data_IF_849679656472
#
_entry.id   IF_849679656472
#
_cell.length_a   1.000
_cell.length_b   1.000
_cell.length_c   1.000
_cell.angle_alpha   90.00
_cell.angle_beta   90.00
_cell.angle_gamma   90.00
#
_symmetry.space_group_name_H-M   'P 1'
#
loop_
_entity.id
_entity.type
_entity.pdbx_description
1 polymer ?
#
# COMPACT_ATOMS: atom_id res chain seq x y z
N UNK A 1 5.67 12.08 20.23
CA UNK A 1 5.64 12.21 18.31
C UNK A 1 6.83 12.10 17.31
N UNK A 2 6.58 11.13 16.23
CA UNK A 2 7.58 11.11 15.47
C UNK A 2 7.50 12.16 14.37
N UNK A 3 8.60 12.56 14.17
CA UNK A 3 9.07 13.45 13.03
C UNK A 3 8.68 12.79 11.66
N UNK A 4 8.50 13.92 10.61
CA UNK A 4 7.51 13.64 9.15
C UNK A 4 8.49 12.70 9.02
N UNK A 5 9.32 12.96 9.23
CA UNK A 5 10.95 12.14 8.63
C UNK A 5 10.85 10.43 9.13
N UNK A 6 10.82 10.27 10.30
CA UNK A 6 10.36 9.21 10.86
C UNK A 6 9.50 8.47 10.94
N UNK A 7 8.19 9.28 10.27
CA UNK A 7 7.47 8.37 9.65
C UNK A 7 7.85 7.57 8.16
N UNK A 8 8.15 8.81 7.19
CA UNK A 8 8.81 8.50 5.67
C UNK A 8 9.22 7.03 6.17
N UNK A 9 10.40 7.13 7.11
CA UNK A 9 11.85 5.80 7.31
C UNK A 9 11.19 4.75 7.81
N UNK A 10 10.04 5.03 8.63
CA UNK A 10 9.17 3.68 9.18
C UNK A 10 8.28 2.91 7.73
N UNK A 11 7.63 4.11 6.90
CA UNK A 11 7.02 3.48 6.06
C UNK A 11 7.85 2.74 4.54
N UNK A 12 9.03 3.38 4.26
CA UNK A 12 9.85 3.03 3.73
C UNK A 12 10.55 1.73 4.25
N UNK A 13 11.19 1.19 5.19
CA UNK A 13 11.23 0.20 5.75
C UNK A 13 10.12 -0.86 5.74
N UNK A 14 8.47 -1.06 6.50
CA UNK A 14 7.69 -1.26 6.13
C UNK A 14 7.42 -1.96 4.30
N UNK A 15 7.57 -1.18 3.62
CA UNK A 15 6.97 -1.62 2.17
C UNK A 15 8.42 -2.42 1.81
N UNK A 16 9.24 -2.61 1.78
CA UNK A 16 10.34 -3.14 1.67
C UNK A 16 10.33 -4.48 2.01
N UNK A 17 9.85 -4.75 3.53
CA UNK A 17 9.62 -5.66 4.31
C UNK A 17 8.53 -6.84 3.58
N UNK A 18 7.35 -5.96 3.43
CA UNK A 18 6.41 -6.64 2.82
C UNK A 18 6.66 -6.76 1.32
N UNK A 19 6.93 -6.00 0.70
CA UNK A 19 7.06 -6.41 -0.71
C UNK A 19 8.10 -7.47 -1.27
N UNK A 20 9.10 -7.59 0.11
CA UNK A 20 9.97 -9.26 -0.39
C UNK A 20 9.47 -9.64 0.55
N UNK A 21 8.68 -10.12 1.01
CA UNK A 21 7.71 -11.52 1.61
C UNK A 21 6.72 -11.80 0.66
N UNK A 22 5.99 -10.86 -0.14
CA UNK A 22 5.09 -11.17 -1.43
C UNK A 22 5.91 -11.69 -2.05
N UNK A 23 7.02 -11.37 -2.42
CA UNK A 23 8.24 -12.04 -3.67
C UNK A 23 8.58 -13.32 -3.26
N UNK A 24 8.94 -13.61 -2.08
CA UNK A 24 9.66 -14.94 -1.14
C UNK A 24 8.65 -15.93 -1.48
N UNK A 25 7.16 -15.35 -1.14
CA UNK A 25 6.22 -16.16 -1.17
C UNK A 25 5.28 -16.28 -2.30
N UNK A 26 6.27 -16.13 -3.60
CA UNK A 26 5.45 -16.61 -4.76
C UNK A 26 3.89 -15.67 -4.86
N UNK A 27 3.87 -15.04 -3.85
CA UNK A 27 2.62 -14.43 -3.85
C UNK A 27 2.28 -13.77 -5.23
N UNK A 28 2.64 -12.55 -5.65
CA UNK A 28 3.31 -11.69 -6.62
C UNK A 28 4.79 -11.29 -6.71
N UNK A 29 5.11 -10.58 -7.59
CA UNK A 29 5.78 -10.12 -8.74
C UNK A 29 5.82 -8.65 -9.00
N UNK A 30 6.83 -7.65 -8.70
CA UNK A 30 6.55 -6.21 -8.64
C UNK A 30 6.46 -5.53 -10.19
N UNK A 31 5.98 -4.42 -10.57
CA UNK A 31 6.25 -4.32 -12.40
C UNK A 31 4.75 -4.40 -12.73
N UNK A 32 4.15 -4.14 -12.13
CA UNK A 32 2.70 -4.38 -12.72
C UNK A 32 2.12 -3.02 -13.24
N UNK A 33 1.03 -2.98 -14.25
CA UNK A 33 0.99 -1.63 -14.88
C UNK A 33 0.30 -0.72 -13.36
N UNK A 34 -0.66 -1.76 -12.52
CA UNK A 34 -0.99 -0.72 -11.68
C UNK A 34 -0.64 -0.04 -10.55
N UNK A 35 0.80 -0.63 -10.48
CA UNK A 35 1.70 0.19 -9.57
C UNK A 35 2.04 0.95 -10.16
N UNK A 36 2.24 1.41 -11.63
CA UNK A 36 2.66 2.60 -12.59
C UNK A 36 1.42 3.88 -12.60
N UNK A 37 0.47 3.11 -12.92
CA UNK A 37 -0.39 4.15 -12.35
C UNK A 37 -0.25 5.01 -10.98
N UNK A 38 -0.39 4.02 -9.56
CA UNK A 38 -0.07 4.35 -8.35
C UNK A 38 0.81 5.39 -7.90
N UNK A 39 2.25 4.80 -9.04
CA UNK A 39 3.00 6.39 -8.59
C UNK A 39 2.67 7.27 -9.87
N UNK A 40 1.88 7.24 -10.60
CA UNK A 40 1.82 8.50 -11.37
C UNK A 40 0.72 9.34 -10.48
N UNK A 41 0.02 8.50 -10.12
CA UNK A 41 -1.17 9.22 -8.89
C UNK A 41 -0.72 10.05 -7.94
N UNK A 42 0.14 9.37 -7.13
CA UNK A 42 0.97 9.83 -5.65
C UNK A 42 2.07 11.25 -6.29
N UNK A 43 2.53 11.40 -8.09
CA UNK A 43 3.07 11.70 -8.27
C UNK A 43 2.56 13.13 -8.23
N UNK A 44 1.19 13.20 -8.94
CA UNK A 44 0.21 14.48 -8.77
C UNK A 44 -0.57 14.84 -7.38
N UNK A 45 -0.74 14.05 -7.30
CA UNK A 45 -1.59 14.31 -5.62
C UNK A 45 -0.85 14.22 -4.24
N UNK A 46 -0.08 13.47 -3.91
CA UNK A 46 0.71 13.24 -2.90
C UNK A 46 2.38 13.61 -3.05
N UNK A 47 2.88 14.72 -3.82
CA UNK A 47 4.47 14.98 -4.42
C UNK A 47 5.51 14.36 -3.21
N UNK A 48 4.92 14.74 -1.97
CA UNK A 48 6.17 14.84 -0.49
C UNK A 48 5.85 13.22 -0.65
N UNK A 49 4.86 12.02 -0.48
CA UNK A 49 5.20 10.61 -0.25
C UNK A 49 6.09 10.57 -1.44
N UNK A 50 5.46 10.86 -2.88
CA UNK A 50 6.39 10.50 -4.10
C UNK A 50 7.80 10.61 -4.13
N UNK A 51 8.27 12.35 -3.76
CA UNK A 51 9.60 12.44 -3.68
C UNK A 51 10.57 11.44 -2.31
N UNK A 52 9.68 11.30 -1.01
CA UNK A 52 10.32 10.93 0.17
C UNK A 52 10.75 9.53 -0.35
N UNK A 53 9.04 8.90 -0.50
CA UNK A 53 9.36 7.51 -0.82
C UNK A 53 10.90 7.18 -2.24
N UNK A 54 11.09 8.10 -3.45
CA UNK A 54 12.00 8.20 -4.23
C UNK A 54 13.03 8.16 -3.80
N UNK A 55 13.15 8.86 -2.58
CA UNK A 55 14.71 9.64 -2.19
C UNK A 55 15.06 8.30 -1.05
N UNK A 56 14.19 7.88 -0.71
CA UNK A 56 14.39 6.12 0.18
C UNK A 56 14.51 4.95 -0.34
N UNK A 57 14.31 4.81 -2.38
CA UNK A 57 14.46 3.66 -2.69
C UNK A 57 13.22 2.72 -2.43
N UNK A 58 11.60 3.01 -1.64
CA UNK A 58 11.37 2.76 -1.51
C UNK A 58 9.77 2.58 -2.22
N UNK A 59 9.73 3.73 -2.95
CA UNK A 59 8.25 4.17 -4.00
C UNK A 59 8.39 2.58 -4.79
N UNK A 60 9.01 2.10 -5.03
CA UNK A 60 8.33 0.43 -5.90
C UNK A 60 7.78 -0.17 -5.20
N UNK A 61 8.59 -0.65 -4.11
CA UNK A 61 7.89 -1.13 -3.03
C UNK A 61 6.90 -0.89 -2.42
N UNK A 62 6.63 0.34 -2.23
CA UNK A 62 5.41 1.00 -1.59
C UNK A 62 4.34 0.66 -2.64
N UNK A 63 4.50 1.10 -3.73
CA UNK A 63 3.28 0.51 -5.05
C UNK A 63 2.85 -0.84 -5.55
N UNK A 64 4.06 -1.30 -5.43
CA UNK A 64 3.39 -3.01 -4.91
C UNK A 64 2.99 -3.59 -4.09
N UNK A 65 2.66 -3.09 -2.62
CA UNK A 65 2.29 -3.66 -1.58
C UNK A 65 0.89 -3.02 -1.51
N UNK A 66 0.79 -1.48 -2.11
CA UNK A 66 -0.33 -0.99 -1.73
C UNK A 66 -1.01 -1.57 -2.86
N UNK A 67 -0.67 -2.13 -3.64
CA UNK A 67 -1.95 -2.42 -5.52
C UNK A 67 -2.33 -4.18 -4.73
N UNK A 68 -1.15 -5.00 -4.59
CA UNK A 68 -1.84 -5.83 -3.85
C UNK A 68 -2.33 -6.35 -2.46
N UNK A 69 -2.17 -5.10 -1.39
CA UNK A 69 -3.09 -5.00 -0.68
C UNK A 69 -4.72 -4.48 -0.70
N UNK A 70 -4.28 -3.73 -1.82
CA UNK A 70 -6.26 -3.14 -2.46
C UNK A 70 -6.59 -4.60 -3.26
N UNK A 71 -6.01 -5.20 -3.90
CA UNK A 71 -6.90 -6.09 -4.40
C UNK A 71 -7.15 -7.73 -3.43
N UNK A 72 -6.28 -7.86 -2.64
CA UNK A 72 -6.43 -9.09 -1.04
C UNK A 72 -7.91 -8.04 -0.35
N UNK A 73 -7.95 -6.99 -0.41
CA UNK A 73 -9.50 -5.87 0.43
C UNK A 73 -10.61 -6.30 -0.52
N UNK A 74 -10.29 -5.56 -1.75
CA UNK A 74 -11.30 -5.93 -2.83
C UNK A 74 -11.94 -7.41 -2.65
N UNK A 75 -10.87 -8.50 -2.45
CA UNK A 75 -11.59 -9.90 -2.62
C UNK A 75 -12.43 -9.80 -1.35
N UNK A 76 -12.07 -9.71 -0.73
CA UNK A 76 -12.67 -9.60 1.24
C UNK A 76 -13.95 -8.95 1.14
N UNK A 77 -14.35 -7.69 0.63
CA UNK A 77 -15.12 -6.76 0.54
C UNK A 77 -16.31 -7.65 -0.27
N UNK A 78 -15.55 -8.17 -1.48
CA UNK A 78 -17.13 -9.02 -2.21
C UNK A 78 -17.22 -10.23 -1.58
N UNK A 79 -16.27 -11.14 -1.34
CA UNK A 79 -16.41 -12.23 -0.57
C UNK A 79 -17.69 -12.03 0.64
N UNK A 80 -17.45 -11.17 1.41
CA UNK A 80 -18.50 -10.67 2.50
C UNK A 80 -19.76 -10.02 1.80
N UNK A 81 -20.33 -9.86 0.59
CA UNK A 81 -21.45 -10.19 -0.23
C UNK A 81 -21.51 -8.39 -0.37
N UNK A 82 -20.21 -7.73 -0.60
CA UNK A 82 -20.73 -6.29 -1.32
C UNK A 82 -20.55 -6.43 -2.76
N UNK A 83 -20.86 -5.66 -3.97
CA UNK A 83 -20.91 -5.88 -4.74
C UNK A 83 -19.15 -5.24 -5.62
N UNK A 84 -18.92 -5.85 -6.65
CA UNK A 84 -17.50 -5.75 -6.85
C UNK A 84 -16.95 -4.36 -7.55
N UNK A 85 -18.28 -3.40 -7.57
CA UNK A 85 -17.91 -2.00 -7.75
C UNK A 85 -17.30 -1.25 -6.57
N UNK A 86 -18.50 -1.76 -5.32
CA UNK A 86 -18.67 -0.82 -5.00
C UNK A 86 -17.09 -1.46 -3.76
N UNK A 87 -16.65 -2.84 -4.06
CA UNK A 87 -15.53 -3.39 -3.45
C UNK A 87 -14.10 -2.86 -3.84
N UNK A 88 -14.06 -3.00 -4.94
CA UNK A 88 -13.00 -1.59 -5.69
C UNK A 88 -12.70 -0.63 -5.17
N UNK A 89 -13.91 0.37 -5.18
CA UNK A 89 -13.64 2.01 -5.06
C UNK A 89 -13.11 1.91 -3.36
N UNK A 90 -14.05 1.37 -2.43
CA UNK A 90 -13.85 0.55 -1.11
C UNK A 90 -11.85 0.62 -1.00
N UNK A 91 -11.48 -0.60 -1.23
CA UNK A 91 -10.21 -0.82 -1.45
C UNK A 91 -9.15 0.06 -1.90
N UNK A 92 -9.54 0.51 -3.02
CA UNK A 92 -8.91 2.24 -3.49
C UNK A 92 -8.48 3.41 -2.33
N UNK A 93 -9.83 2.95 -2.09
CA UNK A 93 -9.63 4.40 -1.31
C UNK A 93 -9.31 4.16 -0.04
N UNK A 94 -8.99 2.96 0.58
CA UNK A 94 -8.41 2.83 1.82
C UNK A 94 -6.76 2.63 1.55
N UNK A 95 -6.28 2.01 0.53
CA UNK A 95 -5.05 1.65 0.44
C UNK A 95 -4.22 2.58 -0.50
N UNK A 96 -4.98 3.35 -1.52
CA UNK A 96 -4.05 4.35 -2.62
C UNK A 96 -4.04 5.56 -2.62
N UNK A 97 -4.89 6.06 -1.10
CA UNK A 97 -5.17 7.17 -0.30
C UNK A 97 -4.00 7.95 0.90
N UNK A 98 -2.81 6.64 1.08
CA UNK A 98 -1.93 7.05 1.77
C UNK A 98 -1.65 8.53 2.19
N UNK A 99 -2.36 8.68 3.69
CA UNK A 99 -1.41 9.58 4.22
C UNK A 99 -0.05 9.64 4.92
N UNK A 100 0.91 10.00 4.76
CA UNK A 100 2.19 10.07 5.26
C UNK A 100 2.50 10.18 6.66
N UNK A 101 1.14 11.64 6.88
CA UNK A 101 1.39 11.94 8.65
C UNK A 101 0.17 10.29 9.06
N UNK A 102 0.24 9.64 8.78
CA UNK A 102 -0.21 8.50 9.77
C UNK A 102 0.99 7.43 9.79
N UNK A 103 2.03 7.67 8.96
CA UNK A 103 3.29 6.36 9.08
C UNK A 103 2.86 5.51 8.41
N UNK A 104 3.47 4.10 8.96
CA UNK A 104 3.18 2.36 8.08
C UNK A 104 1.50 2.29 8.41
N UNK A 105 1.08 1.88 7.48
CA UNK A 105 -0.67 1.27 7.82
C UNK A 105 -0.54 0.15 9.01
N UNK A 106 -1.24 0.32 9.97
CA UNK A 106 -1.61 -0.78 10.78
C UNK A 106 -1.79 -2.21 9.97
N UNK A 107 -1.27 -3.13 9.91
CA UNK A 107 -1.11 -4.10 9.39
C UNK A 107 -2.93 -4.40 10.21
N UNK A 108 -3.78 -4.83 9.04
CA UNK A 108 -4.95 -5.22 10.02
C UNK A 108 -5.03 -6.66 11.21
N UNK A 109 -4.75 -5.67 12.14
CA UNK A 109 -4.87 -6.93 13.45
C UNK A 109 -5.53 -8.21 12.72
N UNK A 110 -4.40 -9.53 12.68
CA UNK A 110 -5.04 -10.89 12.46
C UNK A 110 -6.06 -11.07 13.31
N UNK A 111 -7.30 -10.95 13.06
CA UNK A 111 -8.52 -10.93 13.73
C UNK A 111 -8.35 -12.46 14.68
N UNK A 112 -7.90 -12.55 15.54
CA UNK A 112 -7.59 -12.91 16.99
C UNK A 112 -9.18 -13.89 16.99
N UNK A 113 -8.16 -15.09 15.88
CA UNK A 113 -9.51 -16.69 16.00
C UNK A 113 -9.28 -16.94 17.40
N UNK A 114 -10.83 -16.49 18.27
CA UNK A 114 -11.27 -17.25 19.55
C UNK A 114 -11.94 -18.21 18.58
#
# INVERSE_FOLDING_TARGET
MKTPRQQFESLATWAKTESRKLIEQEESMPGSPLESELIDLWKGQNPTLHRMMTEMQALEALAHVVVERSIAEEMMLYRSGMPLSDARMQAVADWWMLDPDEGAPKAPDEATTG
#
